data_IF_708992326670
#
_entry.id   IF_708992326670
#
_cell.length_a   1.000
_cell.length_b   1.000
_cell.length_c   1.000
_cell.angle_alpha   90.00
_cell.angle_beta   90.00
_cell.angle_gamma   90.00
#
_symmetry.space_group_name_H-M   'P 1'
#
loop_
_entity.id
_entity.type
_entity.pdbx_description
1 polymer ?
#
# COMPACT_ATOMS: atom_id res chain seq x y z
N UNK A 1 6.72 7.06 -4.15
CA UNK A 1 6.61 8.21 -3.91
C UNK A 1 5.78 7.84 -2.10
N UNK A 2 6.12 8.75 -1.67
CA UNK A 2 5.72 8.69 -0.09
C UNK A 2 5.09 9.80 0.34
N UNK A 3 4.21 10.11 1.19
CA UNK A 3 3.41 10.82 1.63
C UNK A 3 2.60 10.88 3.30
N UNK A 4 3.30 11.53 4.27
CA UNK A 4 3.32 11.77 5.72
C UNK A 4 1.50 12.06 6.20
N UNK A 5 0.85 11.82 6.75
CA UNK A 5 -0.40 12.46 7.65
C UNK A 5 -0.25 13.13 8.83
N UNK A 6 -0.88 13.84 9.43
CA UNK A 6 -0.30 14.60 10.59
C UNK A 6 0.48 14.23 11.94
N UNK A 7 -0.64 12.49 11.82
CA UNK A 7 -0.33 12.14 12.94
C UNK A 7 1.70 10.96 12.35
N UNK A 8 1.67 11.57 11.41
CA UNK A 8 3.30 10.75 11.45
C UNK A 8 3.53 9.85 10.45
N UNK A 9 1.84 9.24 10.26
CA UNK A 9 1.92 7.95 9.23
C UNK A 9 2.14 7.83 8.03
N UNK A 10 2.85 7.10 7.74
CA UNK A 10 3.90 7.16 6.21
C UNK A 10 3.03 6.92 5.06
N UNK A 11 2.38 6.75 4.31
CA UNK A 11 2.37 6.28 3.08
C UNK A 11 2.91 5.98 1.86
N UNK A 12 3.06 5.29 1.66
CA UNK A 12 4.17 4.53 0.09
C UNK A 12 2.96 3.89 -0.89
N UNK A 13 3.57 5.26 -2.24
CA UNK A 13 2.38 4.35 -3.12
C UNK A 13 3.40 3.61 -4.16
N UNK A 14 3.20 2.30 -4.69
CA UNK A 14 4.04 2.01 -5.73
C UNK A 14 3.01 2.33 -6.75
N UNK A 15 3.84 2.34 -8.20
CA UNK A 15 3.83 2.98 -9.03
C UNK A 15 3.84 1.89 -10.27
N UNK A 16 3.01 1.86 -11.21
CA UNK A 16 3.73 0.93 -12.63
C UNK A 16 4.53 1.83 -13.37
N UNK A 17 5.10 1.45 -14.60
CA UNK A 17 6.16 2.07 -15.66
C UNK A 17 5.28 3.17 -16.50
N UNK A 18 4.20 3.00 -16.51
CA UNK A 18 3.14 4.31 -16.67
C UNK A 18 2.65 5.41 -16.00
N UNK A 19 3.11 5.21 -14.56
CA UNK A 19 2.98 5.84 -13.37
C UNK A 19 1.71 5.54 -12.77
N UNK A 20 0.86 4.45 -12.99
CA UNK A 20 -0.20 4.15 -12.58
C UNK A 20 0.10 3.56 -11.22
N UNK A 21 -0.86 4.11 -10.09
CA UNK A 21 -0.75 3.44 -8.84
C UNK A 21 -1.09 1.39 -8.90
N UNK A 22 -0.30 1.05 -8.47
CA UNK A 22 -0.81 -0.50 -8.42
C UNK A 22 -1.00 -0.78 -7.05
N UNK A 23 -0.27 0.29 -5.87
CA UNK A 23 -0.34 -0.50 -4.59
C UNK A 23 -0.33 0.95 -3.40
N UNK A 24 -0.46 0.79 -2.68
CA UNK A 24 -0.43 1.55 -1.67
C UNK A 24 0.17 0.87 0.29
N UNK A 25 0.67 1.07 0.77
CA UNK A 25 1.77 0.68 2.02
C UNK A 25 1.19 1.70 3.05
N UNK A 26 0.92 1.55 3.89
CA UNK A 26 0.90 2.71 4.99
C UNK A 26 1.51 2.30 6.70
N UNK A 27 2.38 3.01 7.05
CA UNK A 27 3.34 2.81 8.06
C UNK A 27 3.02 3.81 9.11
N UNK A 28 2.65 2.99 10.44
CA UNK A 28 3.20 4.01 11.67
C UNK A 28 4.30 4.88 11.92
N UNK A 29 4.70 5.69 12.88
CA UNK A 29 5.66 6.51 12.88
C UNK A 29 6.75 5.29 13.55
N UNK A 30 6.77 4.77 14.31
CA UNK A 30 7.44 3.39 14.38
C UNK A 30 8.04 2.54 12.88
N UNK A 31 7.66 2.79 12.27
CA UNK A 31 7.58 1.87 10.76
C UNK A 31 7.16 0.36 10.62
N UNK A 32 6.12 0.29 11.60
CA UNK A 32 5.42 -0.82 11.59
C UNK A 32 4.49 -0.75 10.24
N UNK A 33 4.40 -1.75 9.84
CA UNK A 33 3.34 -1.81 8.66
C UNK A 33 1.87 -2.39 9.46
N UNK A 34 1.08 -1.12 9.04
CA UNK A 34 -0.23 -1.12 9.25
C UNK A 34 -1.35 -1.74 8.76
N UNK A 35 -1.45 -1.44 7.11
CA UNK A 35 -1.83 -1.73 5.88
C UNK A 35 -1.26 -1.74 4.73
N UNK A 36 -1.80 -2.66 3.92
CA UNK A 36 -1.09 -2.89 2.49
C UNK A 36 -2.60 -3.05 1.42
N UNK A 37 -2.81 -2.60 0.51
CA UNK A 37 -3.05 -2.28 -0.45
C UNK A 37 -2.95 -2.55 -1.99
N UNK A 38 -3.27 -3.50 -2.61
CA UNK A 38 -2.54 -3.48 -3.52
C UNK A 38 -3.82 -3.43 -5.14
N UNK A 39 -3.97 -3.50 -6.18
CA UNK A 39 -4.62 -3.10 -7.10
C UNK A 39 -4.46 -4.93 -7.59
N UNK A 40 -4.93 -5.60 -7.73
CA UNK A 40 -4.71 -6.84 -8.02
C UNK A 40 -5.51 -6.33 -9.22
N UNK A 41 -5.08 -6.64 -10.88
CA UNK A 41 -5.86 -7.23 -12.36
C UNK A 41 -7.12 -7.58 -11.97
N UNK A 42 -7.69 -7.52 -12.84
CA UNK A 42 -8.87 -8.07 -12.89
C UNK A 42 -9.12 -9.56 -12.79
N UNK A 43 -8.11 -10.61 -13.05
CA UNK A 43 -7.86 -12.34 -13.60
C UNK A 43 -7.24 -12.08 -11.32
N UNK A 44 -6.75 -12.10 -10.66
CA UNK A 44 -6.69 -12.11 -9.47
C UNK A 44 -7.77 -12.22 -8.48
N UNK A 45 -8.50 -13.61 -7.93
CA UNK A 45 -8.90 -14.09 -6.75
C UNK A 45 -7.79 -13.61 -5.44
N UNK A 46 -8.51 -13.07 -5.15
CA UNK A 46 -7.48 -12.42 -3.83
C UNK A 46 -8.23 -13.45 -2.84
N UNK A 47 -7.35 -14.49 -2.60
CA UNK A 47 -7.66 -15.13 -1.08
C UNK A 47 -6.44 -15.03 -0.28
N UNK A 48 -7.50 -14.26 0.76
CA UNK A 48 -7.01 -14.07 2.48
C UNK A 48 -6.15 -15.00 2.96
N UNK A 49 -4.63 -14.84 3.07
CA UNK A 49 -4.40 -15.40 4.19
C UNK A 49 -4.91 -14.55 5.41
N UNK A 50 -5.35 -15.57 6.76
CA UNK A 50 -5.78 -15.68 7.81
C UNK A 50 -4.69 -16.34 8.32
N UNK A 51 -3.42 -16.03 9.06
CA UNK A 51 -2.77 -16.84 10.25
C UNK A 51 -2.10 -16.30 11.11
#
# INVERSE_FOLDING_TARGET
MQVSDRLGNAIQYELDVMGNRVGERTYDPGGALRKAIYRVGADRKLTTFSG
#
